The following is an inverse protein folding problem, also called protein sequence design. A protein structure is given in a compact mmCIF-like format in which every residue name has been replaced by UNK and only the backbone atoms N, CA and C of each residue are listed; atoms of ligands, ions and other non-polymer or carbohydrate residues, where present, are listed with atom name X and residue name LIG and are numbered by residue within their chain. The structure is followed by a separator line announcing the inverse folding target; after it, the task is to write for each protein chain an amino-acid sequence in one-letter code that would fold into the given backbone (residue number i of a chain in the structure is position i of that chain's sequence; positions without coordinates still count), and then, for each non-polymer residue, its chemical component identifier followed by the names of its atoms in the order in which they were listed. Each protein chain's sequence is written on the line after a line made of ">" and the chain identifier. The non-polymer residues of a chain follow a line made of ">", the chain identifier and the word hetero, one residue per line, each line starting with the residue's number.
data_IF_548449079877
#
_entry.id   IF_548449079877
#
_cell.length_a   1.000
_cell.length_b   1.000
_cell.length_c   1.000
_cell.angle_alpha   90.00
_cell.angle_beta   90.00
_cell.angle_gamma   90.00
#
_symmetry.space_group_name_H-M   'P 1'
#
loop_
_entity.id
_entity.type
_entity.pdbx_description
1 polymer ?
#
# COMPACT_ATOMS: atom_id res chain seq x y z
N UNK A 1 9.66 -12.52 8.65
CA UNK A 1 11.00 -13.75 8.90
C UNK A 1 12.16 -12.58 9.02
N UNK A 2 13.23 -13.08 8.90
CA UNK A 2 14.78 -11.89 8.34
C UNK A 2 14.49 -11.83 6.70
N UNK A 3 13.99 -13.04 6.29
CA UNK A 3 13.86 -12.64 4.71
C UNK A 3 12.80 -12.10 3.91
N UNK A 4 11.93 -12.18 4.71
CA UNK A 4 10.19 -10.86 4.40
C UNK A 4 11.17 -9.45 4.85
N UNK A 5 11.64 -9.64 5.81
CA UNK A 5 12.22 -8.00 5.81
C UNK A 5 13.41 -7.59 5.01
N UNK A 6 14.07 -8.23 4.44
CA UNK A 6 14.81 -8.05 2.94
C UNK A 6 14.08 -7.59 1.96
N UNK A 7 12.93 -8.65 1.70
CA UNK A 7 11.94 -8.77 0.66
C UNK A 7 11.63 -6.91 0.68
N UNK A 8 10.97 -7.22 1.85
CA UNK A 8 10.17 -5.66 1.85
C UNK A 8 10.84 -4.40 1.66
N UNK A 9 12.46 -4.17 2.04
CA UNK A 9 13.23 -3.48 1.25
C UNK A 9 13.11 -2.70 -0.30
N UNK A 10 13.01 -4.41 -1.45
CA UNK A 10 12.88 -3.86 -2.65
C UNK A 10 11.26 -3.51 -2.66
N UNK A 11 10.17 -4.38 -1.86
CA UNK A 11 8.75 -4.27 -2.05
C UNK A 11 8.01 -3.13 -1.92
N UNK A 12 8.43 -2.80 -1.18
CA UNK A 12 8.27 -0.87 -0.87
C UNK A 12 8.17 0.38 -2.12
N UNK A 13 9.65 0.10 -2.61
CA UNK A 13 10.22 0.97 -3.72
C UNK A 13 9.07 0.59 -5.02
N UNK A 14 9.12 -0.87 -5.48
CA UNK A 14 8.10 -1.37 -6.37
C UNK A 14 6.40 -0.95 -6.31
N UNK A 15 6.27 -1.06 -4.87
CA UNK A 15 5.08 -1.04 -4.71
C UNK A 15 4.96 0.82 -4.77
N UNK A 16 5.43 1.51 -4.80
CA UNK A 16 5.89 3.24 -4.32
C UNK A 16 5.84 3.40 -5.99
N UNK A 17 6.09 2.88 -6.84
CA UNK A 17 6.22 2.78 -8.51
C UNK A 17 4.89 1.81 -9.17
N UNK A 18 4.41 1.85 -8.60
CA UNK A 18 2.82 1.73 -8.70
C UNK A 18 3.17 -0.13 -9.68
N UNK A 19 4.27 -0.87 -8.97
CA UNK A 19 5.02 -2.35 -9.13
C UNK A 19 4.21 -3.42 -8.47
N UNK A 20 3.16 -4.11 -8.31
CA UNK A 20 2.39 -4.62 -7.23
C UNK A 20 2.65 -6.28 -7.05
N UNK A 21 3.82 -6.77 -8.00
CA UNK A 21 4.14 -8.04 -7.60
C UNK A 21 5.31 -7.89 -6.57
N UNK A 22 5.80 -7.12 -6.12
CA UNK A 22 6.35 -7.40 -5.00
C UNK A 22 5.90 -7.84 -3.54
N UNK A 23 4.42 -7.75 -3.48
CA UNK A 23 3.52 -8.44 -2.28
C UNK A 23 3.36 -9.67 -3.05
N UNK A 24 3.39 -10.37 -4.21
CA UNK A 24 2.98 -11.79 -4.28
C UNK A 24 4.19 -12.91 -3.25
N UNK A 25 5.27 -12.67 -3.10
CA UNK A 25 6.04 -13.47 -1.88
C UNK A 25 5.04 -13.51 -0.58
N UNK A 26 4.55 -12.38 -0.19
CA UNK A 26 4.15 -12.16 1.19
C UNK A 26 2.72 -13.05 1.44
N UNK A 27 2.18 -12.90 -0.02
CA UNK A 27 1.13 -13.29 0.11
C UNK A 27 0.65 -14.67 -0.25
N UNK A 28 1.61 -15.25 -0.68
CA UNK A 28 2.24 -16.60 -0.96
C UNK A 28 2.31 -17.36 0.30
N UNK A 29 3.24 -16.84 1.30
CA UNK A 29 3.48 -16.98 2.22
C UNK A 29 2.73 -17.15 3.49
N UNK A 30 1.89 -16.33 3.55
CA UNK A 30 0.55 -16.16 4.44
C UNK A 30 -0.70 -15.43 4.38
N UNK A 31 -0.98 -16.19 3.27
CA UNK A 31 -2.34 -15.66 2.04
C UNK A 31 -3.88 -14.54 3.02
N UNK A 32 -3.74 -15.97 4.41
CA UNK A 32 -5.49 -15.41 4.91
C UNK A 32 -4.77 -14.23 5.70
N UNK A 33 -3.54 -13.49 6.08
CA UNK A 33 -3.55 -12.54 7.01
C UNK A 33 -2.74 -11.25 6.02
N UNK A 34 -2.02 -11.79 5.25
CA UNK A 34 -1.81 -10.75 4.16
C UNK A 34 -2.83 -9.98 3.36
N UNK A 35 -3.11 -10.86 2.79
CA UNK A 35 -4.26 -10.65 1.74
C UNK A 35 -5.49 -9.91 2.25
N UNK A 36 -5.94 -10.02 3.38
CA UNK A 36 -7.18 -8.93 4.41
C UNK A 36 -6.40 -7.62 4.89
N UNK A 37 -5.10 -8.24 4.77
CA UNK A 37 -4.63 -6.76 5.71
C UNK A 37 -4.31 -5.50 4.33
N UNK A 38 -3.91 -6.32 3.42
CA UNK A 38 -3.92 -5.39 1.71
C UNK A 38 -5.33 -4.53 1.33
N UNK A 39 -6.27 -5.64 1.50
CA UNK A 39 -7.16 -5.28 0.98
C UNK A 39 -8.03 -4.23 1.39
N UNK A 40 -8.30 -4.46 3.60
CA UNK A 40 -8.35 -3.57 4.31
C UNK A 40 -8.07 -2.33 4.02
N UNK A 41 -6.38 -2.21 3.73
CA UNK A 41 -6.04 -1.04 3.89
C UNK A 41 -5.81 -0.20 2.18
N UNK A 42 -6.22 -0.71 1.18
CA UNK A 42 -6.93 -0.45 -0.20
C UNK A 42 -7.92 0.13 -0.34
N UNK A 43 -8.90 -0.39 0.77
CA UNK A 43 -10.71 -0.06 0.73
C UNK A 43 -10.28 1.38 1.81
N UNK A 44 -9.60 1.54 2.45
CA UNK A 44 -9.61 2.43 3.00
C UNK A 44 -8.83 3.73 2.28
N UNK A 45 -7.76 3.87 1.69
CA UNK A 45 -7.23 4.75 0.59
C UNK A 45 -8.09 4.58 0.02
N UNK A 46 -8.96 4.30 -1.03
CA UNK A 46 -10.18 4.32 -2.08
C UNK A 46 -11.08 5.18 -1.37
N UNK A 47 -11.51 4.49 -0.10
CA UNK A 47 -12.75 5.02 0.32
C UNK A 47 -12.75 6.78 0.58
N UNK A 48 -11.35 6.65 1.43
CA UNK A 48 -11.03 8.16 1.53
C UNK A 48 -10.38 9.20 -0.05
N UNK A 49 -9.77 8.77 -1.19
CA UNK A 49 -9.65 9.44 -2.07
C UNK A 49 -11.02 9.76 -2.43
N UNK A 50 -12.02 8.59 -2.73
CA UNK A 50 -13.45 8.81 -3.19
C UNK A 50 -14.08 10.19 -2.38
N UNK A 51 -13.80 10.30 -0.89
CA UNK A 51 -14.64 11.15 0.51
C UNK A 51 -14.42 12.59 -0.16
N UNK A 52 -12.97 12.53 -0.42
CA UNK A 52 -12.24 14.01 -0.92
C UNK A 52 -12.13 14.40 -1.68
N UNK A 53 -12.74 13.72 -3.05
CA UNK A 53 -12.79 14.09 -4.40
C UNK A 53 -11.58 13.66 -5.02
N UNK A 54 -10.84 13.11 -4.33
CA UNK A 54 -9.22 13.16 -5.21
C UNK A 54 -9.12 12.42 -7.00
N UNK A 55 -9.04 12.96 -7.65
CA UNK A 55 -8.72 12.76 -9.29
C UNK A 55 -7.17 12.73 -9.48
N UNK A 56 -7.22 11.19 -9.82
CA UNK A 56 -5.75 11.20 -10.41
C UNK A 56 -5.50 11.05 -12.58
N UNK A 57 -5.17 11.53 -12.92
CA UNK A 57 -5.56 11.96 -14.68
C UNK A 57 -5.43 10.91 -15.50
N UNK A 58 -3.45 10.20 -14.82
CA UNK A 58 -2.77 9.57 -15.31
C UNK A 58 -3.69 8.42 -15.67
N UNK A 59 -3.08 6.60 -15.91
CA UNK A 59 -3.95 5.43 -15.94
C UNK A 59 -2.90 4.42 -15.13
N UNK A 60 -1.83 5.13 -15.09
CA UNK A 60 -0.54 4.56 -14.04
C UNK A 60 0.65 5.28 -13.59
N UNK A 61 1.35 5.03 -12.60
CA UNK A 61 2.76 5.98 -12.07
C UNK A 61 3.32 5.65 -11.26
N UNK A 62 2.49 5.55 -9.99
CA UNK A 62 3.26 5.34 -8.63
C UNK A 62 3.12 6.79 -7.79
N UNK A 63 4.51 6.83 -7.34
CA UNK A 63 4.69 8.37 -6.94
C UNK A 63 4.98 9.11 -7.86
N UNK A 64 5.80 9.02 -8.79
CA UNK A 64 6.20 9.91 -10.01
C UNK A 64 5.24 10.94 -10.61
N UNK A 65 3.49 10.16 -10.94
CA UNK A 65 2.94 10.51 -11.26
C UNK A 65 2.06 11.85 -10.20
N UNK A 66 1.94 11.61 -9.21
CA UNK A 66 1.39 12.61 -8.10
C UNK A 66 1.34 14.16 -7.93
N UNK A 67 2.98 14.52 -8.43
CA UNK A 67 3.08 15.96 -8.44
C UNK A 67 2.58 16.71 -9.76
N UNK A 68 2.33 16.18 -10.87
CA UNK A 68 1.82 16.51 -12.14
C UNK A 68 0.24 16.27 -12.81
N UNK A 69 -0.60 14.57 -12.32
CA UNK A 69 -1.46 14.47 -12.84
C UNK A 69 -2.50 14.34 -11.54
N UNK A 70 -2.50 14.46 -10.69
CA UNK A 70 -3.40 14.61 -9.11
C UNK A 70 -3.43 16.27 -8.96
N UNK A 71 -5.18 15.92 -8.31
CA UNK A 71 -5.68 17.43 -8.10
C UNK A 71 -5.21 17.76 -6.95
N UNK A 72 -5.33 16.88 -5.94
CA UNK A 72 -4.49 17.61 -4.67
C UNK A 72 -3.34 17.02 -4.50
N UNK A 73 -1.93 16.71 -4.42
CA UNK A 73 -1.24 16.34 -4.67
C UNK A 73 -0.83 15.88 -3.03
N UNK A 74 -0.93 17.01 -2.23
CA UNK A 74 -0.94 16.35 -0.71
C UNK A 74 -1.54 15.67 0.20
N UNK A 75 -2.68 16.15 -0.46
CA UNK A 75 -3.55 15.20 0.61
C UNK A 75 -3.94 13.75 0.31
N UNK A 76 -3.52 13.30 -0.93
CA UNK A 76 -3.37 12.00 -1.49
C UNK A 76 -1.66 11.44 -1.36
N UNK A 77 -1.06 12.08 -0.62
CA UNK A 77 0.17 11.39 -0.16
C UNK A 77 -0.08 11.03 1.67
N UNK A 78 -1.27 12.13 2.22
CA UNK A 78 -1.83 11.83 3.27
C UNK A 78 -2.74 10.59 3.31
N UNK A 79 -3.59 10.45 2.05
CA UNK A 79 -4.61 9.35 2.11
C UNK A 79 -3.77 8.31 2.01
N UNK A 80 -3.12 7.99 0.87
CA UNK A 80 -2.07 6.77 0.99
C UNK A 80 -1.52 6.21 2.05
N UNK A 81 -0.75 7.07 2.90
CA UNK A 81 -0.18 7.15 3.89
C UNK A 81 -0.99 6.73 5.03
N UNK A 82 -2.31 6.77 4.78
CA UNK A 82 -3.22 6.43 6.03
C UNK A 82 -3.80 4.97 5.52
N UNK A 83 -3.94 4.90 4.55
CA UNK A 83 -4.14 3.17 3.79
C UNK A 83 -2.75 2.29 4.54
N UNK A 84 -1.83 2.59 4.12
CA UNK A 84 -0.28 2.19 4.51
C UNK A 84 -0.45 1.99 5.66
N UNK A 85 -0.69 2.87 7.05
CA UNK A 85 -0.54 2.40 8.19
C UNK A 85 -1.64 1.41 8.48
N UNK A 86 -2.93 1.64 7.96
CA UNK A 86 -3.96 0.56 8.02
C UNK A 86 -3.36 -0.95 7.69
N UNK A 87 -3.18 -0.71 6.46
CA UNK A 87 -2.03 -2.03 6.10
C UNK A 87 -1.12 -2.58 7.11
N UNK A 88 -0.52 -1.57 7.52
CA UNK A 88 0.61 -2.08 8.40
C UNK A 88 0.32 -2.60 10.19
N UNK A 89 -0.75 -1.81 10.53
CA UNK A 89 -1.97 -2.31 11.57
C UNK A 89 -2.12 -3.86 11.40
N UNK A 90 -2.79 -4.17 10.21
CA UNK A 90 -3.81 -5.48 10.36
C UNK A 90 -2.80 -6.76 10.07
N UNK A 91 -1.27 -6.27 9.43
CA UNK A 91 -0.50 -7.18 9.53
C UNK A 91 0.48 -7.48 10.44
N UNK A 92 0.30 -6.49 11.66
CA UNK A 92 1.26 -6.29 12.58
C UNK A 92 0.16 -7.39 13.56
N UNK A 93 -1.02 -6.83 14.06
CA UNK A 93 -2.03 -7.88 14.38
C UNK A 93 -2.21 -8.98 14.43
N UNK A 94 -2.50 -9.29 12.89
CA UNK A 94 -2.72 -10.77 12.36
C UNK A 94 -1.70 -11.70 12.50
N UNK A 95 -0.58 -11.14 12.07
CA UNK A 95 0.87 -12.01 11.95
C UNK A 95 1.18 -12.11 13.38
N UNK A 96 1.61 -13.41 13.72
CA UNK A 96 2.77 -13.97 15.23
C UNK A 96 3.60 -12.98 14.98
N UNK A 97 4.36 -12.26 15.90
CA UNK A 97 5.50 -11.76 15.85
C UNK A 97 6.73 -12.73 16.24
N UNK A 98 7.86 -12.41 15.04
CA UNK A 98 9.13 -13.33 14.79
C UNK A 98 9.65 -12.94 16.23
N UNK A 99 9.69 -14.39 17.03
CA UNK A 99 10.87 -14.18 18.03
C UNK A 99 12.43 -13.78 17.38
#
# INVERSE_FOLDING_TARGET
>A
TKEEIEAGKAAWVLGASFITEGAIPFAAADPFRVIPSIMVGSAVTGALSMLFHIELRAPHGGIFVIPIAVSNPLLYIGVIAVGTVVTALMVALLKKKVE
#
